data_IF_294786086762
#
_entry.id   IF_294786086762
#
_cell.length_a   1.000
_cell.length_b   1.000
_cell.length_c   1.000
_cell.angle_alpha   90.00
_cell.angle_beta   90.00
_cell.angle_gamma   90.00
#
_symmetry.space_group_name_H-M   'P 1'
#
loop_
_entity.id
_entity.type
_entity.pdbx_description
1 polymer ?
#
# COMPACT_ATOMS: atom_id res chain seq x y z
N UNK A 1 -6.86 -1.86 -17.24
CA UNK A 1 -8.01 -2.08 -15.96
C UNK A 1 -7.12 -2.27 -14.52
N UNK A 2 -7.36 -1.61 -13.90
CA UNK A 2 -6.70 -0.75 -12.95
C UNK A 2 -8.13 -1.62 -11.48
N UNK A 3 -7.84 -2.75 -10.71
CA UNK A 3 -8.70 -3.41 -9.81
C UNK A 3 -8.42 -2.55 -8.27
N UNK A 4 -8.85 -1.18 -8.06
CA UNK A 4 -9.00 -0.54 -6.72
C UNK A 4 -9.05 -1.59 -5.77
N UNK A 5 -9.48 -1.00 -4.21
CA UNK A 5 -9.62 -1.50 -3.01
C UNK A 5 -11.00 -2.54 -3.41
N UNK A 6 -10.72 -3.06 -1.74
CA UNK A 6 -12.32 -3.94 -1.58
C UNK A 6 -11.62 -5.37 -2.17
N UNK A 7 -10.68 -5.77 -2.91
CA UNK A 7 -10.85 -7.29 -3.09
C UNK A 7 -10.38 -8.08 -2.64
N UNK A 8 -9.87 -7.89 -1.19
CA UNK A 8 -8.82 -8.79 -0.32
C UNK A 8 -10.26 -8.94 0.98
N UNK A 9 -9.31 -9.85 1.94
CA UNK A 9 -9.88 -10.12 3.23
C UNK A 9 -10.95 -11.29 3.25
N UNK A 10 -10.40 -12.45 3.40
CA UNK A 10 -11.34 -13.55 3.77
C UNK A 10 -12.19 -13.60 5.08
N UNK A 11 -11.33 -12.94 6.24
CA UNK A 11 -12.02 -13.53 7.50
C UNK A 11 -12.60 -12.32 8.31
N UNK A 12 -11.89 -11.38 7.89
CA UNK A 12 -12.06 -9.61 7.96
C UNK A 12 -12.18 -8.81 6.56
N UNK A 13 -13.69 -9.55 5.73
CA UNK A 13 -14.05 -8.58 4.52
C UNK A 13 -14.01 -7.52 4.37
N UNK A 14 -12.76 -6.71 3.56
CA UNK A 14 -12.85 -5.44 3.02
C UNK A 14 -13.95 -4.92 2.11
N UNK A 15 -15.21 -4.96 3.08
CA UNK A 15 -16.39 -4.42 2.52
C UNK A 15 -16.60 -2.51 2.82
N UNK A 16 -15.91 -2.19 3.75
CA UNK A 16 -15.09 -0.80 4.04
C UNK A 16 -14.26 -0.35 4.15
N UNK A 17 -13.47 0.53 4.75
CA UNK A 17 -12.26 1.04 5.18
C UNK A 17 -12.25 0.64 6.45
N UNK A 18 -12.60 -0.15 7.15
CA UNK A 18 -12.76 -0.44 8.51
C UNK A 18 -12.03 -2.24 8.66
N UNK A 19 -11.85 -2.77 7.94
CA UNK A 19 -11.71 -4.27 7.97
C UNK A 19 -10.62 -4.21 6.73
N UNK A 20 -9.66 -5.52 6.98
CA UNK A 20 -9.20 -6.38 5.73
C UNK A 20 -7.77 -5.68 5.57
N UNK A 21 -7.47 -4.52 5.75
CA UNK A 21 -5.76 -4.09 5.57
C UNK A 21 -4.96 -4.72 6.14
N UNK A 22 -3.92 -5.37 5.37
CA UNK A 22 -2.95 -6.67 6.02
C UNK A 22 -3.47 -8.00 5.79
N UNK A 23 -4.51 -8.47 4.90
CA UNK A 23 -5.14 -9.82 4.57
C UNK A 23 -5.23 -9.79 2.84
N UNK A 24 -3.93 -10.10 2.06
CA UNK A 24 -3.88 -9.77 0.87
C UNK A 24 -4.45 -10.78 0.06
N UNK A 25 -5.58 -11.84 0.56
CA UNK A 25 -6.23 -12.65 -0.16
C UNK A 25 -7.11 -12.32 -0.65
N UNK A 26 -7.85 -12.61 -1.90
CA UNK A 26 -8.49 -12.26 -3.03
C UNK A 26 -10.04 -12.42 -1.98
N UNK A 27 -11.16 -12.09 -1.64
CA UNK A 27 -12.10 -12.80 -1.30
C UNK A 27 -13.10 -13.43 -2.33
N UNK A 28 -13.13 -14.19 -1.80
CA UNK A 28 -14.39 -15.03 -2.63
C UNK A 28 -15.40 -14.86 -2.56
N UNK A 29 -15.85 -14.36 -1.77
CA UNK A 29 -17.54 -14.15 -2.04
C UNK A 29 -17.47 -13.38 -3.52
N UNK A 30 -16.89 -12.14 -3.28
CA UNK A 30 -16.47 -10.90 -4.50
C UNK A 30 -16.05 -11.87 -5.72
N UNK A 31 -14.91 -12.07 -5.48
CA UNK A 31 -14.67 -12.51 -6.66
C UNK A 31 -14.10 -13.93 -6.94
N UNK A 32 -14.98 -14.93 -7.10
CA UNK A 32 -15.37 -16.40 -7.12
C UNK A 32 -14.80 -16.68 -8.24
N UNK A 33 -14.24 -16.69 -9.02
CA UNK A 33 -13.21 -16.71 -10.21
C UNK A 33 -11.83 -16.06 -9.71
N UNK A 34 -11.99 -15.46 -8.40
CA UNK A 34 -10.15 -15.24 -8.06
C UNK A 34 -9.77 -14.07 -9.14
N UNK A 35 -8.58 -13.58 -8.62
CA UNK A 35 -7.59 -12.91 -9.95
C UNK A 35 -7.15 -13.41 -10.89
N UNK A 36 -7.24 -14.53 -11.46
CA UNK A 36 -7.33 -15.17 -12.49
C UNK A 36 -8.11 -15.13 -13.60
N UNK A 37 -9.65 -14.98 -13.38
CA UNK A 37 -10.69 -14.72 -13.85
C UNK A 37 -10.48 -13.35 -14.52
N UNK A 38 -10.02 -12.26 -13.83
CA UNK A 38 -9.91 -10.85 -14.04
C UNK A 38 -9.10 -10.70 -14.93
N UNK A 39 -7.61 -11.30 -14.71
CA UNK A 39 -6.37 -11.33 -15.75
C UNK A 39 -6.73 -11.86 -17.00
N UNK A 40 -7.79 -12.75 -17.11
CA UNK A 40 -8.00 -13.53 -18.17
C UNK A 40 -9.31 -12.68 -19.09
N UNK A 41 -10.17 -12.23 -18.61
CA UNK A 41 -11.22 -11.11 -18.85
C UNK A 41 -10.03 -9.88 -19.12
N UNK A 42 -9.39 -9.57 -18.72
CA UNK A 42 -8.44 -7.86 -19.17
C UNK A 42 -7.94 -7.96 -20.68
N UNK A 43 -7.37 -9.55 -20.33
CA UNK A 43 -6.12 -9.98 -21.61
C UNK A 43 -7.27 -10.29 -22.96
N UNK A 44 -8.86 -10.47 -22.74
CA UNK A 44 -9.41 -10.81 -23.39
C UNK A 44 -10.21 -10.02 -24.03
N UNK A 45 -10.24 -8.61 -23.43
CA UNK A 45 -10.39 -7.16 -23.90
C UNK A 45 -9.17 -6.45 -24.25
N UNK A 46 -7.73 -7.17 -24.70
CA UNK A 46 -6.99 -6.37 -24.94
C UNK A 46 -6.37 -5.78 -24.30
N UNK A 47 -6.77 -5.68 -22.70
CA UNK A 47 -5.48 -4.61 -21.67
C UNK A 47 -5.21 -5.54 -20.80
N UNK A 48 -4.39 -4.66 -20.38
CA UNK A 48 -3.13 -5.05 -18.96
C UNK A 48 -4.10 -5.07 -17.90
N UNK A 49 -3.72 -5.96 -17.06
CA UNK A 49 -4.14 -5.98 -15.56
C UNK A 49 -3.21 -5.09 -14.64
N UNK A 50 -4.22 -4.45 -13.94
CA UNK A 50 -3.28 -3.85 -12.45
C UNK A 50 -4.19 -3.92 -11.40
N UNK A 51 -3.63 -3.70 -10.09
CA UNK A 51 -3.77 -4.13 -9.23
C UNK A 51 -3.75 -3.28 -7.90
N UNK A 52 -4.75 -2.74 -7.06
CA UNK A 52 -4.31 -1.94 -5.97
C UNK A 52 -3.97 -2.18 -4.51
N UNK A 53 -3.05 -1.71 -3.79
CA UNK A 53 -2.16 -2.39 -2.76
C UNK A 53 -2.22 -1.17 -1.85
N UNK A 54 -2.42 -1.64 -0.49
CA UNK A 54 -1.80 -0.28 0.84
C UNK A 54 -0.95 -1.44 1.57
N UNK A 55 0.18 -1.62 1.12
CA UNK A 55 0.98 -2.93 2.26
C UNK A 55 1.59 -2.47 3.23
N UNK A 56 1.37 -0.95 3.83
CA UNK A 56 2.17 -0.39 4.86
C UNK A 56 1.09 -0.01 5.61
N UNK A 57 -0.18 -0.16 5.59
CA UNK A 57 -1.17 -0.04 6.62
C UNK A 57 -2.02 -1.61 7.02
N UNK A 58 -2.36 -0.89 8.18
CA UNK A 58 -3.33 -2.32 8.72
C UNK A 58 -4.64 -2.02 9.58
N UNK A 59 -5.71 -2.33 9.11
CA UNK A 59 -7.00 -2.46 10.23
C UNK A 59 -6.69 -3.00 11.04
N UNK A 60 -7.66 -2.86 12.51
CA UNK A 60 -7.62 -3.46 14.11
C UNK A 60 -8.14 -4.80 13.16
N UNK A 61 -9.34 -4.77 12.33
CA UNK A 61 -10.10 -6.10 11.89
C UNK A 61 -9.13 -6.56 11.03
N UNK A 62 -8.38 -7.81 11.18
CA UNK A 62 -7.85 -8.09 10.30
C UNK A 62 -6.66 -9.58 11.01
N UNK A 63 -6.21 -10.86 9.76
CA UNK A 63 -5.40 -11.84 10.96
C UNK A 63 -4.13 -11.21 11.01
N UNK A 64 -3.92 -10.14 9.95
CA UNK A 64 -2.28 -9.44 10.76
C UNK A 64 -2.44 -8.96 12.03
N UNK A 65 -2.84 -8.01 11.80
CA UNK A 65 -3.17 -7.36 13.46
C UNK A 65 -3.38 -8.13 14.55
N UNK A 66 -4.10 -9.19 14.59
CA UNK A 66 -4.52 -10.31 15.31
C UNK A 66 -3.27 -10.95 15.87
N UNK A 67 -2.25 -11.23 14.87
CA UNK A 67 -0.80 -11.99 14.95
C UNK A 67 0.08 -10.97 15.20
N UNK A 68 0.28 -9.60 15.11
CA UNK A 68 1.23 -9.12 14.89
C UNK A 68 0.95 -7.48 15.69
N UNK A 69 0.09 -6.92 16.82
CA UNK A 69 0.18 -5.97 17.46
C UNK A 69 1.45 -5.28 17.63
N UNK A 70 2.65 -6.28 17.57
CA UNK A 70 3.61 -5.34 17.75
C UNK A 70 4.30 -4.52 16.95
N UNK A 71 4.08 -5.02 15.72
CA UNK A 71 4.33 -4.53 14.22
C UNK A 71 3.75 -3.14 13.96
N UNK A 72 2.77 -2.34 14.96
CA UNK A 72 2.71 -1.40 14.31
C UNK A 72 3.05 0.13 15.28
N UNK A 73 2.64 1.16 14.73
CA UNK A 73 3.05 2.09 15.35
C UNK A 73 2.42 2.86 15.98
N UNK A 74 2.53 2.47 17.56
CA UNK A 74 1.79 3.54 18.70
C UNK A 74 2.51 3.76 19.49
N UNK A 75 1.82 5.03 20.66
CA UNK A 75 1.92 5.65 21.65
C UNK A 75 2.02 4.48 22.80
N UNK A 76 3.04 4.32 23.95
CA UNK A 76 2.79 3.18 24.96
C UNK A 76 1.68 4.03 26.19
N UNK A 77 0.81 3.30 25.94
CA UNK A 77 0.21 3.75 27.77
C UNK A 77 -0.64 5.11 26.90
N UNK A 78 -1.38 4.59 25.54
CA UNK A 78 -2.14 5.76 25.27
C UNK A 78 -3.11 5.00 24.10
N UNK A 79 -4.73 5.12 24.12
CA UNK A 79 -5.28 4.48 23.39
C UNK A 79 -5.00 4.90 21.84
N UNK A 80 -5.11 4.06 21.10
CA UNK A 80 -4.64 4.21 19.53
C UNK A 80 -5.55 5.01 18.95
N UNK A 81 -4.32 5.82 17.88
CA UNK A 81 -5.30 7.11 17.16
C UNK A 81 -5.26 6.76 15.86
N UNK A 82 -6.53 6.49 15.12
CA UNK A 82 -6.85 5.65 14.08
C UNK A 82 -6.85 6.72 12.90
N UNK A 83 -6.52 6.97 11.78
CA UNK A 83 -6.41 8.11 10.52
C UNK A 83 -7.52 7.01 9.38
N UNK A 84 -8.89 6.96 8.98
CA UNK A 84 -9.52 6.55 8.23
C UNK A 84 -9.43 4.56 8.63
N UNK A 85 -9.43 4.41 9.63
CA UNK A 85 -9.74 3.27 10.78
C UNK A 85 -8.45 2.31 10.18
N UNK A 86 -7.31 3.08 9.80
CA UNK A 86 -6.34 2.24 9.69
C UNK A 86 -5.08 2.77 10.60
N UNK A 87 -4.12 1.84 11.13
CA UNK A 87 -2.68 1.71 11.79
C UNK A 87 -1.61 1.53 10.79
N UNK A 88 -0.18 2.35 11.13
CA UNK A 88 0.59 2.33 10.12
C UNK A 88 1.40 1.16 10.96
N UNK A 89 2.02 0.58 9.99
CA UNK A 89 2.94 -0.76 10.33
C UNK A 89 4.27 -0.44 10.17
N UNK A 90 5.11 -0.52 11.31
CA UNK A 90 6.57 -0.25 11.11
C UNK A 90 7.82 -0.67 10.51
N UNK A 91 8.17 -0.17 9.19
CA UNK A 91 8.92 -0.70 8.57
C UNK A 91 10.33 -0.01 9.01
N UNK A 92 10.53 0.92 9.70
CA UNK A 92 11.88 0.93 10.69
C UNK A 92 12.60 -0.99 11.06
N UNK A 93 11.44 -1.63 11.25
CA UNK A 93 11.58 -2.89 11.46
C UNK A 93 11.68 -4.07 10.42
N UNK A 94 12.70 -4.90 10.31
CA UNK A 94 13.47 -5.66 9.01
C UNK A 94 12.25 -7.05 9.01
N UNK A 95 11.24 -7.44 9.96
CA UNK A 95 10.14 -8.47 9.83
C UNK A 95 9.00 -7.48 9.23
N UNK A 96 8.63 -6.28 9.31
CA UNK A 96 7.92 -5.58 8.67
C UNK A 96 7.62 -5.15 7.24
N UNK A 97 9.05 -4.81 6.78
CA UNK A 97 9.79 -5.18 5.66
C UNK A 97 9.78 -5.77 4.57
N UNK A 98 9.90 -7.38 5.29
CA UNK A 98 10.04 -8.81 5.01
C UNK A 98 8.46 -9.24 4.26
N UNK A 99 7.68 -8.46 5.29
CA UNK A 99 5.97 -8.92 5.08
C UNK A 99 5.76 -8.25 4.27
N UNK A 100 6.30 -6.76 3.92
CA UNK A 100 5.31 -5.74 3.09
C UNK A 100 6.48 -6.29 1.82
N UNK A 101 7.37 -6.49 1.21
CA UNK A 101 7.96 -7.01 0.30
C UNK A 101 7.37 -8.63 -0.54
N UNK A 102 6.50 -9.22 1.06
CA UNK A 102 6.14 -10.53 0.90
C UNK A 102 4.89 -10.09 -0.09
N UNK A 103 4.27 -9.45 0.25
CA UNK A 103 2.95 -8.87 -0.17
C UNK A 103 2.69 -8.50 -1.78
N UNK A 104 3.87 -8.09 -2.29
CA UNK A 104 3.87 -8.00 -3.69
C UNK A 104 4.77 -9.76 -4.06
N UNK A 105 5.53 -9.79 -3.90
CA UNK A 105 6.32 -11.25 -4.28
C UNK A 105 5.46 -12.29 -3.78
N UNK A 106 4.32 -12.30 -3.44
CA UNK A 106 3.39 -13.04 -3.08
C UNK A 106 2.28 -12.99 -4.37
N UNK A 107 1.97 -11.93 -4.38
CA UNK A 107 0.91 -11.47 -5.78
C UNK A 107 1.93 -12.01 -7.03
N UNK A 108 2.40 -11.29 -7.32
CA UNK A 108 3.57 -11.73 -8.68
C UNK A 108 3.68 -13.34 -8.70
N UNK A 109 4.40 -13.57 -7.34
CA UNK A 109 4.38 -15.19 -8.10
C UNK A 109 3.04 -15.91 -8.25
N UNK A 110 2.03 -16.00 -7.73
CA UNK A 110 0.70 -16.42 -7.57
C UNK A 110 0.00 -15.75 -8.97
N UNK A 111 -0.05 -14.87 -9.77
CA UNK A 111 -0.45 -14.06 -10.49
C UNK A 111 0.60 -12.98 -11.33
N UNK A 112 1.28 -13.77 -12.35
CA UNK A 112 2.41 -13.41 -13.28
C UNK A 112 2.02 -12.62 -13.80
N UNK A 113 0.61 -12.69 -14.63
CA UNK A 113 0.49 -11.60 -15.71
C UNK A 113 -0.03 -10.21 -14.58
N UNK A 114 0.06 -10.28 -13.61
CA UNK A 114 -0.30 -9.04 -13.21
C UNK A 114 1.14 -7.49 -13.94
N UNK A 115 0.28 -6.84 -14.38
CA UNK A 115 1.15 -5.85 -15.16
C UNK A 115 1.44 -4.81 -14.88
N UNK A 116 0.67 -3.86 -13.68
CA UNK A 116 0.31 -2.71 -12.44
C UNK A 116 0.50 -3.07 -10.94
N UNK A 117 0.57 -2.19 -10.52
CA UNK A 117 0.35 -1.82 -8.60
C UNK A 117 0.18 -0.44 -8.49
N UNK A 118 -1.22 0.05 -8.08
CA UNK A 118 -1.15 1.31 -7.53
C UNK A 118 -0.81 0.95 -5.82
N UNK A 119 0.10 1.65 -5.62
CA UNK A 119 0.71 1.51 -4.23
C UNK A 119 -0.05 2.57 -3.37
N UNK A 120 -0.70 2.18 -2.24
CA UNK A 120 -1.50 3.44 -1.77
C UNK A 120 -0.67 3.19 -0.10
N UNK A 121 -1.05 4.75 0.68
CA UNK A 121 -0.35 5.24 1.76
C UNK A 121 -1.27 5.87 2.54
N UNK A 122 -2.93 6.07 3.00
CA UNK A 122 -4.11 6.75 3.14
C UNK A 122 -3.25 7.10 4.28
N UNK A 123 -2.58 6.87 5.68
CA UNK A 123 -2.79 7.29 7.03
C UNK A 123 -1.56 7.91 7.39
N UNK A 124 -1.63 9.15 7.95
CA UNK A 124 0.19 9.28 8.20
C UNK A 124 0.81 8.53 9.51
N UNK A 125 1.71 8.98 9.54
CA UNK A 125 2.55 8.50 10.87
C UNK A 125 2.12 10.05 12.36
N UNK A 126 0.99 9.43 12.99
CA UNK A 126 1.13 9.98 14.39
C UNK A 126 0.62 10.07 15.59
N UNK A 127 1.09 8.61 15.95
CA UNK A 127 1.62 7.73 17.02
C UNK A 127 2.95 7.41 16.53
N UNK A 128 3.75 8.61 17.22
CA UNK A 128 5.65 8.25 17.21
C UNK A 128 6.35 7.49 17.88
N UNK A 129 6.00 5.99 18.20
CA UNK A 129 6.39 5.26 18.82
C UNK A 129 6.48 3.88 18.38
N UNK A 130 7.90 3.27 17.81
CA UNK A 130 8.23 1.90 17.32
C UNK A 130 8.53 1.02 18.89
N UNK A 131 8.02 0.54 18.67
CA UNK A 131 8.42 -1.52 19.87
C UNK A 131 9.71 -1.66 19.30
N UNK A 132 10.07 -1.50 18.30
CA UNK A 132 11.05 -2.11 17.79
C UNK A 132 12.36 -1.21 17.87
N UNK A 133 12.42 -0.08 17.44
CA UNK A 133 13.50 1.19 17.78
C UNK A 133 14.15 1.11 19.12
N UNK A 134 12.97 1.15 20.62
CA UNK A 134 13.12 1.07 21.67
C UNK A 134 14.15 2.46 21.89
N UNK A 135 15.65 2.70 22.24
CA UNK A 135 15.42 3.65 23.01
C UNK A 135 15.76 5.05 21.57
N UNK A 136 16.49 4.11 20.22
CA UNK A 136 15.80 4.89 18.95
C UNK A 136 14.92 5.67 18.91
N UNK A 137 13.96 6.05 19.60
CA UNK A 137 12.62 6.91 19.06
C UNK A 137 12.75 8.01 17.73
N UNK A 138 14.05 9.04 18.28
CA UNK A 138 14.11 9.68 17.53
C UNK A 138 14.59 9.90 15.80
N UNK A 139 14.78 8.29 15.60
CA UNK A 139 15.00 7.84 14.27
C UNK A 139 13.83 7.23 13.66
N UNK A 140 12.50 7.48 14.19
CA UNK A 140 11.59 6.68 13.42
C UNK A 140 11.08 6.87 11.96
N UNK A 141 11.31 8.29 11.88
CA UNK A 141 10.64 9.16 10.39
C UNK A 141 11.59 8.97 9.27
N UNK A 142 13.27 8.72 9.67
CA UNK A 142 14.23 8.03 8.85
C UNK A 142 14.22 6.94 8.54
N UNK A 143 14.51 5.89 9.42
CA UNK A 143 14.01 4.66 9.65
C UNK A 143 13.16 4.10 9.17
N UNK A 144 12.01 4.92 9.39
CA UNK A 144 11.00 4.22 8.07
C UNK A 144 10.69 4.75 6.66
N UNK A 145 11.16 5.81 6.22
CA UNK A 145 11.46 6.02 5.03
C UNK A 145 12.30 5.11 4.54
N UNK A 146 14.06 5.16 5.38
CA UNK A 146 14.84 3.97 4.28
C UNK A 146 14.14 2.71 4.71
N UNK A 147 13.50 2.09 5.13
CA UNK A 147 12.73 0.91 5.27
C UNK A 147 12.12 0.59 3.59
N UNK A 148 11.15 1.74 3.79
CA UNK A 148 10.43 2.01 2.54
C UNK A 148 11.12 1.17 1.79
N UNK A 149 12.44 2.40 1.29
CA UNK A 149 12.98 2.33 0.11
C UNK A 149 13.87 1.06 -0.28
N UNK A 150 14.24 0.47 1.14
CA UNK A 150 15.26 -0.97 1.13
C UNK A 150 13.69 -1.91 0.60
N UNK A 151 12.38 -1.99 1.02
CA UNK A 151 11.25 -2.85 0.15
C UNK A 151 12.06 -2.44 -1.21
N UNK A 152 11.14 -1.34 -1.67
CA UNK A 152 11.01 -0.99 -2.78
C UNK A 152 12.50 -1.25 -4.02
N UNK A 153 13.62 -1.40 -3.36
CA UNK A 153 14.76 -1.45 -4.26
C UNK A 153 14.52 -3.37 -4.34
N UNK A 154 14.32 -4.05 -3.35
CA UNK A 154 14.30 -5.30 -3.30
C UNK A 154 13.15 -5.97 -4.52
N UNK A 155 11.69 -5.16 -4.43
CA UNK A 155 11.18 -5.58 -5.56
C UNK A 155 11.65 -4.60 -7.08
N UNK A 156 11.84 -3.67 -6.92
CA UNK A 156 12.64 -3.64 -8.03
C UNK A 156 14.05 -4.48 -8.81
N UNK A 157 14.64 -5.00 -7.86
CA UNK A 157 15.51 -6.13 -8.58
C UNK A 157 14.87 -7.13 -8.79
N UNK A 158 14.17 -7.50 -8.09
CA UNK A 158 13.22 -9.34 -8.54
C UNK A 158 12.53 -9.24 -9.86
N UNK A 159 11.72 -7.52 -9.75
CA UNK A 159 10.97 -7.39 -10.81
C UNK A 159 11.02 -6.10 -11.35
N UNK A 160 11.96 -6.24 -12.34
CA UNK A 160 12.40 -4.99 -13.04
C UNK A 160 11.74 -4.05 -13.96
N UNK A 161 10.83 -4.96 -14.28
CA UNK A 161 9.65 -4.35 -15.13
C UNK A 161 8.21 -4.04 -14.76
N UNK A 162 8.10 -4.17 -13.32
CA UNK A 162 6.92 -3.86 -12.59
C UNK A 162 6.67 -2.71 -12.74
N UNK A 163 5.40 -2.02 -13.44
CA UNK A 163 5.23 -0.76 -13.18
C UNK A 163 4.31 -0.21 -12.01
N UNK A 164 4.79 0.48 -11.56
CA UNK A 164 3.74 0.83 -9.92
C UNK A 164 3.71 2.50 -10.04
N UNK A 165 2.16 2.77 -9.74
CA UNK A 165 2.00 4.26 -9.73
C UNK A 165 2.11 4.01 -7.86
N UNK A 166 2.57 5.35 -7.59
CA UNK A 166 2.37 5.73 -6.04
C UNK A 166 1.48 7.19 -5.99
N UNK A 167 0.60 6.58 -4.39
CA UNK A 167 -0.85 7.34 -3.81
C UNK A 167 -0.75 7.13 -2.63
N UNK A 168 -1.13 8.54 -2.05
CA UNK A 168 -1.08 8.84 -0.91
C UNK A 168 -2.48 9.44 -0.05
N UNK A 169 -3.82 9.71 -0.52
CA UNK A 169 -4.85 10.14 -0.61
C UNK A 169 -4.44 11.04 -1.97
N UNK A 170 -3.89 10.43 -3.00
CA UNK A 170 -3.60 11.35 -3.94
C UNK A 170 -1.94 11.90 -3.96
N UNK A 171 -1.39 12.92 -4.15
CA UNK A 171 -0.20 13.06 -4.05
C UNK A 171 0.46 13.26 -2.60
N UNK A 172 0.07 13.12 -2.10
CA UNK A 172 0.22 13.38 -0.51
C UNK A 172 1.49 13.35 0.34
N UNK A 173 2.48 11.72 -0.36
CA UNK A 173 3.47 11.62 -0.67
C UNK A 173 4.45 11.53 -1.71
N UNK A 174 4.12 12.34 -2.43
CA UNK A 174 5.68 12.20 -3.82
C UNK A 174 6.72 13.38 -3.61
N UNK A 175 7.64 12.38 -3.47
CA UNK A 175 9.22 12.99 -3.49
C UNK A 175 9.95 12.86 -4.40
N UNK A 176 11.18 13.03 -4.52
CA UNK A 176 11.97 12.93 -6.21
C UNK A 176 13.07 11.46 -5.66
N UNK A 177 13.02 10.90 -4.52
CA UNK A 177 13.50 9.32 -4.46
C UNK A 177 12.27 8.53 -5.12
N UNK A 178 10.84 8.38 -4.99
CA UNK A 178 10.20 8.21 -5.02
C UNK A 178 10.19 7.98 -6.50
N UNK A 179 10.47 8.54 -7.72
CA UNK A 179 11.09 8.93 -9.09
C UNK A 179 11.67 7.31 -9.61
N UNK A 180 12.93 6.49 -8.63
CA UNK A 180 13.44 6.04 -8.59
C UNK A 180 12.74 4.57 -9.08
N UNK A 181 11.24 4.47 -8.79
CA UNK A 181 10.39 2.90 -8.46
C UNK A 181 9.45 3.10 -9.39
N UNK A 182 8.71 4.65 -8.70
CA UNK A 182 7.11 5.21 -9.33
C UNK A 182 7.13 5.38 -10.89
N UNK A 183 6.71 5.05 -11.40
CA UNK A 183 6.63 5.84 -12.94
C UNK A 183 5.70 6.36 -13.09
N UNK A 184 4.40 6.18 -12.50
CA UNK A 184 2.87 7.05 -12.43
C UNK A 184 2.98 7.86 -10.63
N UNK A 185 2.18 8.77 -10.87
CA UNK A 185 1.87 9.82 -9.25
C UNK A 185 0.45 10.22 -9.51
N UNK A 186 -0.07 9.61 -8.56
CA UNK A 186 -1.59 9.99 -8.54
C UNK A 186 -1.75 11.11 -7.68
N UNK A 187 -1.69 11.98 -8.73
CA UNK A 187 -2.10 13.79 -7.81
C UNK A 187 -3.22 14.13 -7.24
N UNK A 188 -4.21 13.30 -7.27
CA UNK A 188 -5.18 13.24 -6.22
C UNK A 188 -6.55 12.35 -6.61
N UNK A 189 -7.16 12.39 -5.71
CA UNK A 189 -8.43 11.32 -5.75
C UNK A 189 -10.06 12.86 -6.16
N UNK A 190 -9.44 13.83 -6.04
CA UNK A 190 -10.14 14.32 -6.79
C UNK A 190 -10.71 14.80 -8.67
N UNK A 191 -11.58 13.94 -8.77
CA UNK A 191 -11.99 13.88 -10.02
C UNK A 191 -12.83 15.57 -11.06
N UNK A 192 -13.09 15.80 -9.99
CA UNK A 192 -13.64 17.23 -10.70
C UNK A 192 -12.90 17.47 -12.10
N UNK A 193 -13.37 18.05 -13.05
CA UNK A 193 -12.95 18.32 -14.49
C UNK A 193 -12.06 19.45 -14.18
N UNK A 194 -12.70 20.72 -13.57
CA UNK A 194 -12.45 21.90 -13.38
C UNK A 194 -11.16 22.13 -12.52
N UNK A 195 -11.35 21.42 -11.43
CA UNK A 195 -10.09 21.27 -10.19
C UNK A 195 -9.00 20.50 -10.59
N UNK A 196 -9.28 19.56 -11.54
CA UNK A 196 -8.13 18.52 -12.42
C UNK A 196 -7.45 19.44 -13.09
N UNK A 197 -7.98 20.47 -13.52
CA UNK A 197 -6.67 21.40 -14.45
C UNK A 197 -5.72 22.12 -13.53
N UNK A 198 -6.29 22.57 -12.29
CA UNK A 198 -5.29 23.56 -11.70
C UNK A 198 -4.19 22.67 -10.69
N UNK A 199 -5.34 21.15 -10.54
CA UNK A 199 -4.45 19.96 -9.68
C UNK A 199 -3.25 19.22 -10.58
N UNK A 200 -3.65 19.28 -12.01
CA UNK A 200 -2.48 18.45 -12.87
C UNK A 200 -1.23 19.59 -12.95
N UNK A 201 -2.31 21.09 -13.39
CA UNK A 201 -1.07 22.09 -13.87
C UNK A 201 0.02 22.48 -12.74
N UNK A 202 -0.44 22.13 -11.38
CA UNK A 202 0.79 22.56 -9.99
C UNK A 202 1.41 21.12 -10.01
N UNK A 203 0.55 20.18 -10.04
CA UNK A 203 1.57 18.97 -9.97
C UNK A 203 2.75 19.14 -11.26
N UNK A 204 2.34 19.23 -12.13
CA UNK A 204 3.69 19.48 -13.23
C UNK A 204 4.69 20.64 -13.04
N UNK A 205 4.57 21.77 -12.06
CA UNK A 205 5.63 22.44 -11.94
C UNK A 205 6.90 21.56 -10.82
N UNK A 206 6.47 20.60 -10.25
CA UNK A 206 6.90 20.37 -9.32
C UNK A 206 7.89 18.59 -10.11
N UNK A 207 7.31 18.02 -10.76
CA UNK A 207 7.53 16.43 -11.35
C UNK A 207 7.27 16.44 -12.83
#
# INVERSE_FOLDING_TARGET
FLLDDGWFGNKHPRNSDNAGLGDWEAMKSKLPGGIPALVKSAKEAGVKFGIWIEPEMVNPKSELYEKHKDWVITLPNRDEYYFRNQLVLDLSNPQVQDYVFGVVDNLMTKYPDIAFFKWDCNSPITNIYSNYLKDKQSHLYVDYTNGLYKVLDRIKAKYPDLVMMMCSGGGGRTDYEGLRYFTEFWCSDNTDPVDRLYIQWGYSQIF
#
